data_IF_662912787352
#
_entry.id   IF_662912787352
#
_cell.length_a   1.000
_cell.length_b   1.000
_cell.length_c   1.000
_cell.angle_alpha   90.00
_cell.angle_beta   90.00
_cell.angle_gamma   90.00
#
_symmetry.space_group_name_H-M   'P 1'
#
loop_
_entity.id
_entity.type
_entity.pdbx_description
1 polymer ?
#
# COMPACT_ATOMS: atom_id res chain seq x y z
N UNK A 1 -28.11 -4.60 11.67
CA UNK A 1 -28.27 -4.40 13.04
C UNK A 1 -29.17 -3.64 13.64
N UNK A 2 -30.18 -3.56 14.13
CA UNK A 2 -30.98 -2.42 15.04
C UNK A 2 -31.35 -2.65 16.43
N UNK A 3 -31.06 -1.78 17.43
CA UNK A 3 -31.24 -1.90 18.92
C UNK A 3 -31.62 -0.31 19.46
N UNK A 4 -32.96 -0.70 19.73
CA UNK A 4 -33.57 0.37 20.98
C UNK A 4 -33.51 0.22 22.46
N UNK A 5 -33.63 1.01 22.87
CA UNK A 5 -34.31 0.96 24.50
C UNK A 5 -34.45 2.27 25.01
N UNK A 6 -35.30 2.46 25.96
CA UNK A 6 -36.37 3.07 26.19
C UNK A 6 -36.37 3.31 27.87
N UNK A 7 -36.83 3.95 28.88
CA UNK A 7 -36.90 4.01 30.04
C UNK A 7 -38.64 4.74 30.42
N UNK A 8 -39.02 4.13 31.79
CA UNK A 8 -40.00 4.69 31.65
C UNK A 8 -40.13 5.98 32.74
N UNK A 9 -40.23 7.09 32.60
CA UNK A 9 -40.43 8.21 33.35
C UNK A 9 -41.86 8.65 33.50
N UNK A 10 -41.98 9.28 34.64
CA UNK A 10 -43.23 9.91 34.50
C UNK A 10 -44.24 8.93 34.37
N UNK A 11 -44.36 8.00 34.51
CA UNK A 11 -45.60 7.30 33.58
C UNK A 11 -45.35 6.99 32.27
N UNK A 12 -44.43 7.64 31.29
CA UNK A 12 -44.04 7.36 30.13
C UNK A 12 -43.15 6.56 29.33
N UNK A 13 -43.09 5.94 28.41
CA UNK A 13 -41.76 5.53 27.77
C UNK A 13 -40.85 6.76 27.22
N UNK A 14 -39.73 7.00 27.31
CA UNK A 14 -38.76 8.18 26.90
C UNK A 14 -37.97 7.03 26.72
N UNK A 15 -37.22 7.22 24.92
CA UNK A 15 -36.14 6.60 24.62
C UNK A 15 -34.56 6.75 24.87
N UNK A 16 -34.22 5.94 25.48
CA UNK A 16 -32.55 5.79 25.89
C UNK A 16 -31.78 5.87 25.03
N UNK A 17 -31.28 4.97 24.29
CA UNK A 17 -30.72 4.69 22.93
C UNK A 17 -30.95 4.17 22.01
N UNK A 18 -30.41 4.27 20.98
CA UNK A 18 -30.93 3.55 19.14
C UNK A 18 -29.77 3.82 18.48
N UNK A 19 -29.41 2.24 17.91
CA UNK A 19 -28.60 2.51 17.09
C UNK A 19 -28.76 1.52 15.72
N UNK A 20 -28.69 2.09 14.62
CA UNK A 20 -28.92 1.09 13.31
C UNK A 20 -27.14 0.34 12.84
N UNK A 21 -27.21 -0.28 12.34
CA UNK A 21 -25.67 -0.51 11.68
C UNK A 21 -25.94 -1.46 10.22
N UNK A 22 -25.36 -1.58 9.79
CA UNK A 22 -25.79 -2.11 8.17
C UNK A 22 -23.60 -3.01 7.88
N UNK A 23 -23.80 -3.67 7.94
CA UNK A 23 -22.48 -4.31 7.05
C UNK A 23 -21.89 -3.65 5.36
N UNK A 24 -21.08 -3.24 4.86
CA UNK A 24 -20.93 -2.72 3.54
C UNK A 24 -19.65 -3.71 3.09
N UNK A 25 -20.15 -4.12 1.82
CA UNK A 25 -19.60 -5.18 1.22
C UNK A 25 -18.10 -4.33 0.68
N UNK A 26 -17.04 -4.25 0.96
CA UNK A 26 -16.10 -3.40 -0.27
C UNK A 26 -15.60 -4.16 -1.29
N UNK A 27 -15.22 -3.20 -2.29
CA UNK A 27 -14.89 -3.49 -3.70
C UNK A 27 -13.25 -3.56 -3.70
N UNK A 28 -12.83 -4.45 -2.68
CA UNK A 28 -11.41 -4.07 -2.22
C UNK A 28 -10.20 -4.99 -3.45
N UNK A 29 -11.24 -5.33 -4.64
CA UNK A 29 -10.18 -5.87 -5.52
C UNK A 29 -10.29 -5.14 -6.74
N UNK A 30 -10.94 -3.91 -6.56
CA UNK A 30 -11.12 -2.84 -7.53
C UNK A 30 -10.45 -1.63 -7.14
N UNK A 31 -10.28 -1.64 -5.53
CA UNK A 31 -9.73 -0.41 -4.77
C UNK A 31 -8.25 -0.85 -4.56
N UNK A 32 -7.68 -1.91 -5.18
CA UNK A 32 -6.22 -2.20 -4.33
C UNK A 32 -5.22 -0.89 -5.36
N UNK A 33 -4.14 -0.39 -4.61
CA UNK A 33 -3.52 0.10 -5.13
C UNK A 33 -2.33 -0.32 -5.86
N UNK A 34 -1.66 -0.49 -7.02
CA UNK A 34 -0.65 -1.40 -7.58
C UNK A 34 0.67 -1.10 -6.35
N UNK A 35 1.68 -2.53 -6.27
CA UNK A 35 2.11 -2.63 -5.26
C UNK A 35 3.54 -1.57 -5.78
N UNK A 36 3.57 -0.36 -4.35
CA UNK A 36 5.17 -0.40 -4.92
C UNK A 36 6.16 -1.69 -4.88
N UNK A 37 7.05 -1.27 -5.26
CA UNK A 37 8.29 -2.77 -5.62
C UNK A 37 9.06 -2.80 -4.20
N UNK A 38 9.20 -1.85 -3.88
CA UNK A 38 10.15 -1.37 -3.10
C UNK A 38 9.24 -1.73 -1.69
N UNK A 39 7.76 -1.45 -1.44
CA UNK A 39 7.17 -1.91 -0.60
C UNK A 39 6.70 -3.05 -0.30
N UNK A 40 6.79 -3.69 -1.72
CA UNK A 40 6.78 -4.98 -1.65
C UNK A 40 7.58 -6.01 -1.25
N UNK A 41 9.04 -5.76 -1.40
CA UNK A 41 10.01 -5.82 -1.15
C UNK A 41 10.12 -6.03 0.53
N UNK A 42 9.80 -5.30 1.37
CA UNK A 42 9.81 -4.60 2.43
C UNK A 42 8.96 -5.26 3.31
N UNK A 43 7.44 -5.17 2.66
CA UNK A 43 6.16 -6.32 3.19
C UNK A 43 6.96 -8.20 3.17
N UNK A 44 7.27 -8.19 2.43
CA UNK A 44 7.44 -10.08 2.34
C UNK A 44 8.33 -10.20 3.53
N UNK A 45 9.06 -9.39 4.10
CA UNK A 45 10.81 -9.65 5.06
C UNK A 45 9.78 -9.34 6.27
N UNK A 46 8.75 -8.62 6.41
CA UNK A 46 8.42 -8.17 7.75
C UNK A 46 7.06 -8.71 7.04
N UNK A 47 6.45 -10.52 7.85
CA UNK A 47 5.17 -11.24 8.37
C UNK A 47 4.53 -10.22 9.16
N UNK A 48 3.83 -9.14 8.66
CA UNK A 48 2.75 -7.99 9.02
C UNK A 48 1.35 -8.82 8.21
N UNK A 49 0.79 -9.65 9.10
CA UNK A 49 -0.43 -10.15 8.01
C UNK A 49 -1.10 -9.38 7.98
N UNK A 50 -1.24 -8.94 6.20
CA UNK A 50 -2.03 -8.19 6.13
C UNK A 50 -3.57 -8.67 6.03
N UNK A 51 -4.00 -9.36 5.90
CA UNK A 51 -5.26 -10.13 6.37
C UNK A 51 -6.32 -9.87 7.19
N UNK A 52 -4.93 -9.79 8.60
CA UNK A 52 -6.39 -9.10 9.70
C UNK A 52 -6.21 -7.54 9.61
N UNK A 53 -5.29 -7.16 9.26
CA UNK A 53 -5.13 -5.43 8.97
C UNK A 53 -6.66 -5.28 7.87
N UNK A 54 -6.70 -6.08 7.16
CA UNK A 54 -7.99 -5.95 5.96
C UNK A 54 -9.44 -6.55 6.78
N UNK A 55 -8.61 -7.29 7.74
CA UNK A 55 -10.26 -7.87 8.41
C UNK A 55 -11.01 -6.85 9.13
N UNK A 56 -9.90 -6.48 10.21
CA UNK A 56 -9.98 -4.98 11.32
C UNK A 56 -10.82 -3.85 10.36
N UNK A 57 -10.47 -3.56 9.15
CA UNK A 57 -11.18 -2.26 8.33
C UNK A 57 -12.74 -2.30 7.67
N UNK A 58 -12.93 -3.88 8.38
CA UNK A 58 -14.74 -3.49 7.77
C UNK A 58 -15.23 -2.77 8.62
N UNK A 59 -15.10 -1.62 8.42
CA UNK A 59 -16.31 -0.41 9.21
C UNK A 59 -17.79 -0.51 8.15
N UNK A 60 -18.28 -0.88 9.54
CA UNK A 60 -20.02 -0.75 9.48
C UNK A 60 -20.33 0.36 9.67
N UNK A 61 -21.09 1.14 8.69
CA UNK A 61 -22.25 1.84 8.07
C UNK A 61 -23.31 1.48 9.81
N UNK A 62 -23.42 2.89 10.49
CA UNK A 62 -24.19 3.22 11.38
C UNK A 62 -24.81 4.63 11.74
N UNK A 63 -25.96 4.30 12.52
CA UNK A 63 -26.61 5.48 12.54
C UNK A 63 -26.94 5.26 14.34
N UNK A 64 -26.81 6.31 14.87
CA UNK A 64 -27.16 6.84 16.07
C UNK A 64 -28.30 7.93 16.26
N UNK A 65 -28.99 7.81 17.18
CA UNK A 65 -30.57 8.79 17.48
C UNK A 65 -30.10 9.03 18.61
N UNK A 66 -30.91 10.45 19.07
CA UNK A 66 -31.25 10.94 20.30
C UNK A 66 -32.24 11.26 20.16
N UNK A 67 -33.40 10.81 21.64
CA UNK A 67 -34.42 11.07 21.44
C UNK A 67 -34.64 12.72 21.65
N UNK A 68 -35.56 12.98 21.01
CA UNK A 68 -36.05 14.21 20.95
C UNK A 68 -37.51 14.48 22.26
N UNK A 69 -37.24 14.64 22.78
CA UNK A 69 -38.94 15.15 24.26
C UNK A 69 -39.69 15.52 23.18
N UNK A 70 -39.31 17.07 22.47
CA UNK A 70 -40.61 17.43 22.22
C UNK A 70 -41.64 16.94 21.16
N UNK A 71 -40.78 16.28 20.42
CA UNK A 71 -41.49 15.55 19.24
C UNK A 71 -41.93 14.10 19.77
N UNK A 72 -41.38 13.85 20.68
CA UNK A 72 -41.57 12.31 21.54
C UNK A 72 -41.00 11.12 20.21
N UNK A 73 -39.94 11.49 19.58
CA UNK A 73 -39.63 10.73 18.55
C UNK A 73 -37.62 10.45 18.87
N UNK A 74 -37.34 10.02 17.47
CA UNK A 74 -35.75 9.88 17.38
C UNK A 74 -35.22 10.49 16.48
N UNK A 75 -34.25 11.15 16.36
CA UNK A 75 -33.62 12.23 15.74
C UNK A 75 -31.91 11.70 15.31
N UNK A 76 -31.80 11.98 14.24
CA UNK A 76 -30.69 10.90 13.65
C UNK A 76 -29.42 11.94 14.51
N UNK A 77 -28.64 12.00 15.40
CA UNK A 77 -27.59 12.63 16.04
C UNK A 77 -26.26 12.63 14.85
N UNK A 78 -25.60 10.96 15.07
CA UNK A 78 -24.58 10.67 13.97
C UNK A 78 -24.94 9.94 12.92
N UNK A 79 -24.09 9.57 11.84
CA UNK A 79 -24.33 8.62 10.96
C UNK A 79 -23.06 8.85 9.93
N UNK A 80 -22.45 7.10 9.87
CA UNK A 80 -21.68 7.24 8.51
C UNK A 80 -22.49 6.06 7.43
N UNK A 81 -22.52 6.82 6.05
CA UNK A 81 -23.10 5.35 5.05
C UNK A 81 -21.83 5.80 4.13
N UNK A 82 -21.83 4.90 3.63
CA UNK A 82 -20.24 4.26 2.77
C UNK A 82 -21.70 3.62 1.31
N UNK A 83 -21.27 4.15 0.39
CA UNK A 83 -22.09 4.23 -1.36
C UNK A 83 -20.86 3.36 -2.07
N UNK A 84 -20.82 2.63 -3.31
CA UNK A 84 -19.81 1.77 -4.06
C UNK A 84 -21.17 1.99 -5.29
N UNK A 85 -20.55 2.75 -6.54
CA UNK A 85 -21.01 3.16 -8.00
C UNK A 85 -19.52 2.65 -8.95
N UNK A 86 -20.49 1.17 -9.60
CA UNK A 86 -19.19 0.87 -10.55
C UNK A 86 -20.20 1.46 -12.03
N UNK A 87 -18.88 2.09 -13.02
CA UNK A 87 -19.91 2.50 -14.09
C UNK A 87 -18.59 1.89 -14.91
N UNK A 88 -18.22 0.82 -15.75
CA UNK A 88 -17.39 0.09 -16.76
C UNK A 88 -15.96 -0.16 -15.80
N UNK A 89 -15.10 0.69 -15.97
CA UNK A 89 -13.96 0.16 -15.07
C UNK A 89 -13.47 1.45 -14.15
N UNK A 90 -14.77 2.30 -13.86
CA UNK A 90 -14.51 2.84 -12.88
C UNK A 90 -15.56 2.77 -11.94
N UNK A 91 -15.01 2.77 -10.38
CA UNK A 91 -15.38 2.52 -9.12
C UNK A 91 -15.21 4.02 -8.47
N UNK A 92 -16.85 4.26 -7.88
CA UNK A 92 -16.60 5.40 -7.10
C UNK A 92 -17.04 4.91 -6.19
N UNK A 93 -16.35 5.64 -4.65
CA UNK A 93 -17.03 4.69 -3.24
C UNK A 93 -17.22 6.11 -2.65
N UNK A 94 -18.38 6.29 -2.53
CA UNK A 94 -18.58 7.97 -1.11
C UNK A 94 -18.64 7.85 0.00
N UNK A 95 -18.13 7.85 1.10
CA UNK A 95 -18.31 7.83 2.53
C UNK A 95 -18.82 9.17 2.87
N UNK A 96 -20.18 9.59 3.76
CA UNK A 96 -20.88 10.60 4.30
C UNK A 96 -20.94 9.80 5.22
N UNK A 97 -20.05 11.16 6.49
CA UNK A 97 -20.66 11.43 8.01
C UNK A 97 -21.30 12.32 8.52
N UNK A 98 -21.93 12.23 9.13
CA UNK A 98 -23.65 13.07 9.43
C UNK A 98 -22.81 13.10 11.05
N UNK A 99 -22.71 14.31 11.50
CA UNK A 99 -22.59 14.78 13.02
C UNK A 99 -23.38 15.85 13.75
N UNK A 100 -23.58 15.93 14.75
CA UNK A 100 -24.51 16.86 15.50
C UNK A 100 -25.61 17.49 15.26
N UNK A 101 -26.67 16.13 14.62
CA UNK A 101 -27.96 16.37 14.28
C UNK A 101 -27.67 17.03 12.63
N UNK A 102 -26.64 16.77 12.10
CA UNK A 102 -26.63 17.08 10.30
C UNK A 102 -25.80 18.95 10.54
N UNK A 103 -25.14 19.06 11.54
CA UNK A 103 -24.64 20.62 11.56
C UNK A 103 -23.47 20.21 11.47
N UNK A 104 -22.79 19.22 11.21
CA UNK A 104 -21.49 18.95 10.29
C UNK A 104 -21.61 17.78 9.61
N UNK A 105 -20.89 18.08 8.40
CA UNK A 105 -21.31 16.50 7.34
C UNK A 105 -20.06 16.59 6.38
N UNK A 106 -19.05 15.41 6.57
CA UNK A 106 -17.94 15.40 5.68
C UNK A 106 -18.78 14.34 5.13
N UNK A 107 -18.11 14.33 3.51
CA UNK A 107 -18.06 13.69 2.40
C UNK A 107 -16.72 13.25 1.47
N UNK A 108 -16.50 12.13 1.98
CA UNK A 108 -15.04 12.13 1.07
C UNK A 108 -15.29 11.08 0.04
N UNK A 109 -15.01 11.41 -0.93
CA UNK A 109 -15.55 10.74 -2.85
C UNK A 109 -14.31 10.54 -3.22
N UNK A 110 -14.18 8.68 -3.65
CA UNK A 110 -13.02 8.84 -3.92
C UNK A 110 -13.14 7.52 -5.16
N UNK A 111 -12.57 8.32 -6.49
CA UNK A 111 -12.86 7.78 -7.65
C UNK A 111 -11.28 6.49 -8.39
N UNK A 112 -11.79 5.59 -8.35
CA UNK A 112 -10.39 4.71 -8.82
C UNK A 112 -11.29 4.24 -10.37
N UNK A 113 -9.98 4.26 -10.88
CA UNK A 113 -10.33 4.05 -12.73
C UNK A 113 -9.14 3.32 -13.05
N UNK A 114 -9.87 2.16 -13.76
CA UNK A 114 -8.81 0.60 -14.57
C UNK A 114 -8.64 0.68 -15.52
N UNK A 115 -7.62 0.74 -16.62
CA UNK A 115 -7.47 0.24 -18.03
C UNK A 115 -8.15 -1.32 -18.66
N UNK A 116 -7.98 -1.50 -19.87
CA UNK A 116 -8.47 -2.35 -19.86
C UNK A 116 -8.13 -3.68 -19.55
N UNK A 117 -6.64 -3.94 -19.38
CA UNK A 117 -6.37 -5.28 -18.55
C UNK A 117 -6.38 -4.66 -16.55
N UNK A 118 -7.89 -3.97 -16.47
CA UNK A 118 -7.40 -3.99 -15.07
C UNK A 118 -6.73 -3.71 -14.01
N UNK A 119 -5.75 -2.62 -14.90
CA UNK A 119 -4.47 -2.11 -13.92
C UNK A 119 -5.07 -0.86 -13.24
N UNK A 120 -5.23 -0.83 -12.20
CA UNK A 120 -5.45 0.72 -11.50
C UNK A 120 -4.57 2.17 -12.80
N UNK A 121 -5.24 3.07 -12.96
CA UNK A 121 -4.76 4.03 -13.38
C UNK A 121 -5.05 5.22 -12.69
N UNK A 122 -5.40 5.56 -12.32
CA UNK A 122 -6.07 6.46 -11.27
C UNK A 122 -6.67 6.67 -10.10
N UNK A 123 -6.35 7.08 -8.97
CA UNK A 123 -7.05 7.29 -7.48
C UNK A 123 -7.49 8.94 -7.75
N UNK A 124 -8.58 9.29 -7.69
CA UNK A 124 -9.15 10.75 -7.27
C UNK A 124 -10.01 10.62 -6.21
N UNK A 125 -9.10 11.42 -4.96
CA UNK A 125 -9.79 11.46 -3.81
C UNK A 125 -10.47 13.34 -3.66
N UNK A 126 -11.55 13.37 -3.14
CA UNK A 126 -11.98 15.03 -2.46
C UNK A 126 -13.01 14.55 -1.36
N UNK A 127 -12.37 15.29 -0.71
CA UNK A 127 -13.05 15.36 0.72
C UNK A 127 -13.71 16.92 0.84
N UNK A 128 -14.77 16.78 1.75
CA UNK A 128 -15.29 18.11 1.84
C UNK A 128 -16.31 17.98 3.26
N UNK A 129 -15.78 19.18 3.87
CA UNK A 129 -16.60 19.51 5.25
C UNK A 129 -17.77 20.77 4.97
N UNK A 130 -18.72 20.12 5.42
CA UNK A 130 -19.93 21.22 5.06
C UNK A 130 -19.82 21.29 6.74
N UNK A 131 -19.83 22.67 7.62
CA UNK A 131 -20.70 23.54 9.03
C UNK A 131 -21.48 24.42 8.50
N UNK A 132 -22.23 24.61 9.75
CA UNK A 132 -23.43 25.42 9.50
C UNK A 132 -23.75 26.67 8.62
N UNK A 133 -21.78 27.48 8.83
CA UNK A 133 -21.94 28.32 8.48
C UNK A 133 -20.47 28.36 7.15
N UNK A 134 -19.75 27.07 6.92
CA UNK A 134 -18.80 27.14 5.92
C UNK A 134 -18.42 26.05 5.07
N UNK A 135 -17.91 26.02 4.32
CA UNK A 135 -17.84 24.66 3.66
C UNK A 135 -16.45 24.63 3.14
N UNK A 136 -15.46 23.55 3.53
CA UNK A 136 -14.33 23.63 3.08
C UNK A 136 -13.96 22.36 2.24
N UNK A 137 -13.14 22.41 1.35
CA UNK A 137 -12.78 21.02 0.36
C UNK A 137 -11.89 20.82 -0.41
N UNK A 138 -11.27 19.68 0.08
CA UNK A 138 -9.73 19.07 -0.35
C UNK A 138 -9.69 18.23 -1.64
N UNK A 139 -8.65 18.66 -2.33
CA UNK A 139 -8.68 16.98 -3.96
C UNK A 139 -7.17 16.55 -3.60
N UNK A 140 -7.10 15.24 -3.87
CA UNK A 140 -5.92 14.21 -4.10
C UNK A 140 -5.69 13.76 -4.95
N UNK A 141 -4.96 13.43 -5.75
CA UNK A 141 -4.83 12.31 -6.94
C UNK A 141 -3.58 11.74 -7.20
N UNK A 142 -3.58 10.49 -7.24
CA UNK A 142 -2.48 9.66 -8.01
C UNK A 142 -2.97 9.19 -9.35
N UNK A 143 -2.01 9.31 -10.05
CA UNK A 143 -2.03 8.43 -11.17
C UNK A 143 -0.94 7.58 -11.59
N UNK A 144 -1.05 6.42 -12.09
CA UNK A 144 -0.03 5.37 -12.42
C UNK A 144 0.16 4.89 -13.80
N UNK A 145 1.18 4.61 -14.51
CA UNK A 145 1.78 4.12 -15.85
C UNK A 145 2.42 2.86 -15.64
N UNK A 146 1.87 2.09 -16.57
CA UNK A 146 2.56 0.93 -16.93
C UNK A 146 3.15 0.98 -18.04
N UNK A 147 4.67 0.03 -18.78
CA UNK A 147 5.14 -0.66 -19.64
C UNK A 147 4.19 -1.74 -20.30
N UNK A 148 4.81 -1.49 -21.79
CA UNK A 148 3.99 -3.36 -22.42
C UNK A 148 3.64 -3.99 -21.48
N UNK A 149 5.00 -4.72 -20.82
CA UNK A 149 4.75 -5.75 -19.93
C UNK A 149 3.79 -5.94 -18.83
N UNK A 150 3.45 -4.56 -18.41
CA UNK A 150 2.13 -4.37 -17.17
C UNK A 150 3.29 -4.19 -15.81
N UNK A 151 4.34 -3.94 -15.98
CA UNK A 151 5.27 -3.25 -14.55
C UNK A 151 4.59 -1.88 -14.32
N UNK A 152 4.58 -1.71 -13.23
CA UNK A 152 4.39 0.15 -12.74
C UNK A 152 6.10 0.70 -13.18
N UNK A 153 5.70 1.77 -14.25
CA UNK A 153 7.12 2.99 -14.41
C UNK A 153 6.59 4.08 -13.88
N UNK A 154 5.72 4.87 -13.51
CA UNK A 154 5.54 5.81 -12.49
C UNK A 154 4.63 5.86 -11.75
N UNK A 155 4.53 6.57 -11.01
CA UNK A 155 3.53 7.05 -9.87
C UNK A 155 3.87 8.73 -9.39
N UNK A 156 2.44 9.22 -10.50
CA UNK A 156 2.68 10.98 -9.81
C UNK A 156 1.47 11.14 -8.45
N UNK A 157 1.72 11.86 -7.57
CA UNK A 157 0.92 12.28 -6.49
C UNK A 157 0.26 13.54 -6.67
N UNK A 158 -0.05 14.30 -6.45
CA UNK A 158 -0.98 15.48 -6.13
C UNK A 158 -1.51 15.48 -4.51
N UNK A 159 -1.26 16.25 -3.59
CA UNK A 159 -1.20 16.39 -2.43
C UNK A 159 -2.30 17.21 -2.26
N UNK A 160 -3.28 17.30 -1.56
CA UNK A 160 -4.70 18.05 -0.74
C UNK A 160 -3.76 19.44 -1.19
N UNK A 161 -2.74 20.13 -0.74
CA UNK A 161 -2.32 21.34 -1.15
C UNK A 161 -1.86 21.58 -2.77
N UNK A 162 -2.33 21.00 -3.62
CA UNK A 162 -1.83 20.91 -5.32
C UNK A 162 -0.31 20.60 -5.51
N UNK A 163 0.26 19.91 -4.52
CA UNK A 163 1.94 20.03 -4.62
C UNK A 163 1.91 18.26 -5.21
N UNK A 164 2.80 18.41 -6.57
CA UNK A 164 3.11 17.13 -7.19
C UNK A 164 4.10 16.92 -6.56
N UNK A 165 4.53 15.44 -6.72
CA UNK A 165 5.44 14.12 -6.84
C UNK A 165 5.46 13.44 -7.78
N UNK A 166 6.58 12.78 -8.21
CA UNK A 166 6.78 11.73 -9.49
C UNK A 166 7.62 10.78 -9.03
N UNK A 167 7.44 9.79 -8.87
CA UNK A 167 8.09 8.63 -8.82
C UNK A 167 8.09 7.85 -9.95
N UNK A 168 9.61 7.25 -10.32
CA UNK A 168 9.78 6.47 -11.75
C UNK A 168 10.70 5.37 -10.86
N UNK A 169 10.11 4.38 -11.65
CA UNK A 169 10.67 2.85 -11.50
C UNK A 169 11.32 2.21 -12.26
N UNK A 170 12.22 1.89 -12.36
CA UNK A 170 12.83 1.19 -13.22
C UNK A 170 13.93 -0.41 -12.61
N UNK A 171 13.13 -0.94 -13.78
CA UNK A 171 13.48 -2.91 -13.19
C UNK A 171 14.86 -3.31 -14.34
N UNK A 172 15.55 -3.08 -13.61
CA UNK A 172 16.68 -4.20 -13.98
C UNK A 172 16.51 -5.28 -14.23
N UNK A 173 16.62 -5.83 -15.49
CA UNK A 173 16.61 -7.23 -16.35
C UNK A 173 17.65 -7.99 -14.85
N UNK A 174 17.12 -8.72 -14.07
CA UNK A 174 18.49 -10.18 -13.29
C UNK A 174 18.34 -10.97 -14.45
N UNK A 175 19.30 -10.85 -15.65
CA UNK A 175 19.58 -11.42 -16.59
C UNK A 175 20.04 -12.93 -15.74
N UNK A 176 19.27 -13.61 -15.26
CA UNK A 176 19.20 -15.08 -14.46
C UNK A 176 19.77 -16.11 -15.58
N UNK A 177 21.01 -15.66 -15.98
CA UNK A 177 21.97 -16.72 -16.56
C UNK A 177 22.25 -17.24 -15.62
N UNK A 178 22.07 -18.78 -16.17
CA UNK A 178 22.16 -20.22 -15.91
C UNK A 178 24.29 -20.25 -16.49
N UNK A 179 24.55 -19.97 -15.48
CA UNK A 179 25.80 -19.27 -15.51
C UNK A 179 26.40 -17.70 -15.78
N UNK A 180 26.61 -17.01 -14.80
CA UNK A 180 27.07 -16.30 -14.07
C UNK A 180 27.69 -15.05 -15.28
N UNK A 181 27.62 -14.83 -16.23
CA UNK A 181 27.60 -13.31 -17.11
C UNK A 181 27.65 -12.14 -16.64
N UNK A 182 28.01 -11.68 -15.50
CA UNK A 182 27.85 -10.31 -14.84
C UNK A 182 28.86 -9.71 -16.09
N UNK A 183 27.93 -9.29 -16.91
CA UNK A 183 28.57 -8.10 -18.07
C UNK A 183 28.93 -6.67 -17.22
N UNK A 184 29.67 -6.46 -16.37
CA UNK A 184 30.83 -5.33 -15.70
C UNK A 184 31.48 -5.44 -16.93
N UNK A 185 31.01 -4.18 -17.89
CA UNK A 185 31.58 -3.48 -19.05
C UNK A 185 32.56 -2.31 -18.36
N UNK A 186 33.79 -3.39 -18.15
CA UNK A 186 34.72 -2.47 -17.86
C UNK A 186 35.88 -3.32 -17.90
N UNK A 187 37.40 -3.18 -18.80
CA UNK A 187 38.05 -4.13 -19.20
C UNK A 187 39.04 -4.73 -17.90
N UNK A 188 38.29 -5.55 -16.78
CA UNK A 188 39.21 -5.43 -15.72
C UNK A 188 38.72 -6.39 -15.16
N UNK A 189 38.60 -7.87 -15.31
CA UNK A 189 38.13 -9.15 -14.78
C UNK A 189 36.87 -9.42 -14.68
N UNK A 190 36.25 -10.53 -15.05
CA UNK A 190 34.93 -10.60 -14.99
C UNK A 190 35.12 -11.64 -14.07
N UNK A 191 33.73 -11.87 -13.17
CA UNK A 191 33.51 -12.68 -11.72
C UNK A 191 32.65 -14.11 -12.69
N UNK A 192 33.06 -15.09 -12.49
CA UNK A 192 32.87 -16.49 -13.09
C UNK A 192 32.67 -17.09 -11.29
N UNK A 193 31.08 -17.42 -11.03
CA UNK A 193 30.81 -18.28 -10.34
C UNK A 193 30.31 -19.76 -10.97
N UNK A 194 31.08 -20.69 -10.20
CA UNK A 194 30.78 -22.27 -10.54
C UNK A 194 30.53 -23.32 -9.05
N UNK A 195 29.35 -23.23 -9.26
CA UNK A 195 29.27 -23.64 -7.92
C UNK A 195 29.42 -22.91 -6.71
N UNK A 196 30.29 -23.81 -5.87
CA UNK A 196 30.32 -22.35 -4.74
C UNK A 196 31.75 -22.26 -4.60
N UNK A 197 32.52 -22.01 -6.01
CA UNK A 197 33.72 -21.30 -6.08
C UNK A 197 33.39 -20.01 -7.49
N UNK A 198 34.27 -18.83 -6.42
CA UNK A 198 33.83 -17.41 -7.33
C UNK A 198 35.07 -17.32 -7.76
N UNK A 199 35.48 -17.06 -9.09
CA UNK A 199 36.96 -16.79 -9.72
C UNK A 199 36.31 -15.41 -10.37
N UNK A 200 37.82 -14.02 -10.03
CA UNK A 200 37.75 -12.86 -10.33
C UNK A 200 38.70 -12.72 -11.34
N UNK A 201 38.51 -12.43 -12.40
CA UNK A 201 40.15 -12.71 -13.22
C UNK A 201 40.99 -11.21 -12.68
N UNK A 202 42.30 -11.69 -12.45
CA UNK A 202 43.01 -10.60 -11.82
C UNK A 202 42.79 -10.32 -10.96
N UNK A 203 42.10 -10.58 -10.55
CA UNK A 203 41.88 -10.23 -8.95
C UNK A 203 42.88 -10.75 -7.93
N UNK A 204 44.01 -10.02 -7.00
CA UNK A 204 44.92 -10.43 -5.90
C UNK A 204 43.97 -9.99 -4.55
N UNK A 205 43.49 -11.28 -4.16
CA UNK A 205 42.65 -10.67 -2.45
C UNK A 205 41.35 -10.57 -2.84
N UNK A 206 40.33 -11.33 -1.95
CA UNK A 206 39.13 -11.18 -1.93
C UNK A 206 38.50 -11.53 -1.07
N UNK A 207 37.64 -10.97 -0.38
CA UNK A 207 37.04 -11.24 0.69
C UNK A 207 35.55 -11.16 0.80
N UNK A 208 34.67 -12.11 0.83
CA UNK A 208 33.65 -12.89 1.47
C UNK A 208 32.75 -12.12 2.50
N UNK A 209 31.76 -11.55 2.18
CA UNK A 209 30.91 -11.03 3.15
C UNK A 209 29.36 -11.02 3.49
N UNK A 210 28.86 -11.71 4.25
CA UNK A 210 27.40 -11.82 4.64
C UNK A 210 26.64 -10.67 4.41
N UNK A 211 24.97 -10.29 4.32
CA UNK A 211 24.38 -9.56 4.03
C UNK A 211 24.53 -8.61 5.47
N UNK A 212 24.81 -9.00 6.14
CA UNK A 212 25.01 -8.58 7.82
C UNK A 212 26.57 -7.57 7.50
N UNK A 213 27.32 -8.24 6.66
CA UNK A 213 28.63 -7.00 7.16
C UNK A 213 30.05 -8.12 7.43
N UNK A 214 29.53 -9.53 7.99
CA UNK A 214 30.05 -10.64 8.41
C UNK A 214 30.79 -10.93 7.55
N UNK A 215 32.31 -11.05 7.68
CA UNK A 215 33.24 -11.28 7.03
C UNK A 215 33.02 -13.40 7.20
N UNK A 216 32.93 -13.64 5.50
CA UNK A 216 32.77 -15.70 5.80
C UNK A 216 33.60 -16.31 4.73
N UNK A 217 34.49 -15.30 4.09
CA UNK A 217 35.28 -16.05 3.54
C UNK A 217 36.50 -14.79 3.20
N UNK A 218 38.10 -15.51 2.80
CA UNK A 218 38.55 -15.12 2.49
C UNK A 218 39.46 -15.60 1.46
N UNK A 219 39.83 -14.39 0.48
CA UNK A 219 41.47 -15.34 -0.55
C UNK A 219 42.06 -14.66 -0.77
N UNK A 220 43.53 -14.79 -1.28
CA UNK A 220 44.57 -13.80 -1.57
C UNK A 220 44.81 -14.85 -3.19
N UNK A 221 44.11 -15.35 -3.17
CA UNK A 221 44.13 -15.57 -5.29
C UNK A 221 42.95 -14.91 -5.69
N UNK A 222 42.60 -15.40 -6.83
CA UNK A 222 41.59 -15.04 -7.81
C UNK A 222 40.42 -15.66 -7.50
N UNK A 223 40.55 -17.07 -6.78
CA UNK A 223 39.42 -17.95 -6.35
C UNK A 223 38.48 -17.48 -5.01
N UNK A 224 37.63 -17.42 -4.87
CA UNK A 224 37.16 -17.75 -3.16
C UNK A 224 36.22 -18.72 -3.06
N UNK A 225 36.13 -19.41 -2.20
CA UNK A 225 34.91 -20.61 -1.96
C UNK A 225 33.88 -19.91 -0.86
N UNK A 226 32.39 -20.03 -1.45
CA UNK A 226 31.49 -19.68 -0.72
C UNK A 226 30.94 -20.76 0.23
N UNK A 227 30.67 -20.55 1.66
CA UNK A 227 30.78 -21.81 2.63
C UNK A 227 29.10 -22.54 2.75
N UNK A 228 28.41 -21.83 1.94
CA UNK A 228 26.82 -22.03 1.77
C UNK A 228 26.75 -21.49 0.41
N UNK A 229 25.35 -21.84 0.19
CA UNK A 229 24.67 -21.53 -1.31
C UNK A 229 24.21 -20.20 -0.64
N UNK A 230 24.15 -19.21 -1.50
CA UNK A 230 23.22 -17.86 -0.64
C UNK A 230 23.77 -16.50 -1.38
N UNK A 231 22.96 -15.43 -0.62
CA UNK A 231 23.48 -14.27 -1.28
C UNK A 231 24.71 -13.38 -0.40
N UNK A 232 25.77 -12.63 -1.58
CA UNK A 232 26.85 -12.37 -0.68
C UNK A 232 27.17 -11.04 -0.80
N UNK A 233 28.46 -10.56 -0.11
CA UNK A 233 28.91 -9.38 -0.68
C UNK A 233 30.41 -9.72 -1.00
N UNK A 234 30.84 -10.27 -2.36
CA UNK A 234 32.43 -9.64 -2.72
C UNK A 234 33.29 -8.95 -2.72
N UNK A 235 34.06 -8.62 -2.22
CA UNK A 235 34.80 -7.42 -2.05
C UNK A 235 35.99 -7.83 -2.62
N UNK A 236 36.65 -6.92 -3.95
CA UNK A 236 38.61 -7.28 -4.24
C UNK A 236 38.82 -5.40 -3.90
N UNK A 237 39.85 -5.29 -3.46
CA UNK A 237 40.50 -4.23 -3.56
C UNK A 237 39.29 -3.02 -3.17
N UNK A 238 39.03 -2.24 -3.93
CA UNK A 238 38.28 -1.11 -3.70
C UNK A 238 36.78 -1.18 -4.04
N UNK A 239 36.66 -2.61 -4.85
CA UNK A 239 35.14 -2.96 -5.42
C UNK A 239 34.54 -3.89 -4.66
N UNK A 240 32.76 -3.11 -4.30
CA UNK A 240 32.27 -4.26 -3.57
C UNK A 240 31.25 -4.58 -4.62
N UNK A 241 30.85 -5.96 -5.26
CA UNK A 241 29.42 -6.67 -5.81
C UNK A 241 28.66 -7.59 -4.98
N UNK A 242 27.38 -7.58 -5.02
CA UNK A 242 26.47 -8.65 -4.49
C UNK A 242 26.90 -9.76 -5.50
N UNK A 243 26.74 -10.37 -5.22
CA UNK A 243 26.49 -12.21 -5.85
C UNK A 243 25.58 -13.07 -4.97
N UNK A 244 25.17 -14.52 -6.13
CA UNK A 244 24.75 -15.00 -5.48
C UNK A 244 25.37 -16.53 -6.04
N UNK A 245 25.42 -17.49 -5.00
CA UNK A 245 25.82 -18.66 -5.16
C UNK A 245 24.99 -19.63 -5.12
N UNK A 246 25.13 -20.66 -6.03
CA UNK A 246 24.06 -21.72 -5.81
C UNK A 246 24.84 -23.01 -5.06
#
# INVERSE_FOLDING_TARGET
>A
VKYEEYVKQDGKWVGKSKQESRKVNYHTDFATTPADPLQDYYNKTNTIDAGEALAEAKENDHTWYQWDEATGDWKIESSRETTYQMVGNTLTETIKNIEDGGRYIETSQTIYKRDAQMRLTSVDRTYTETKTDASHSEHAATLYTYDDEGNLISEQITDIYGKTSKYIYQYGKIDVVNGIESGIDDARGSIIVTGRNIHVAGAQGLALYSLSGTLVSQSTSDVIEAPTSGLYILTSKDKKTKIFVK
#
